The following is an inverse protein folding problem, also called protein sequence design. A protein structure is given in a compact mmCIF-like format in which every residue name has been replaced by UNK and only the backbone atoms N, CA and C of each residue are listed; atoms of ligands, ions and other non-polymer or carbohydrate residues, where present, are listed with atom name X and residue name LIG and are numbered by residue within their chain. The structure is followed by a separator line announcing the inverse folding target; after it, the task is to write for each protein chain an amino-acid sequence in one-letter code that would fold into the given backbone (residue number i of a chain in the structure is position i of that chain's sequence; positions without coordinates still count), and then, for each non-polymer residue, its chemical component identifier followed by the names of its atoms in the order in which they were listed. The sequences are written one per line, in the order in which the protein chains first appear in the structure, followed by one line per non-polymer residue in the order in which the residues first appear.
data_IF_713057545762
#
_entry.id   IF_713057545762
#
_cell.length_a   1.000
_cell.length_b   1.000
_cell.length_c   1.000
_cell.angle_alpha   90.00
_cell.angle_beta   90.00
_cell.angle_gamma   90.00
#
_symmetry.space_group_name_H-M   'P 1'
#
loop_
_entity.id
_entity.type
_entity.pdbx_description
1 polymer ?
#
# COMPACT_ATOMS: atom_id res chain seq x y z
N UNK A 1 11.51 16.55 12.27
CA UNK A 1 10.49 17.33 11.94
C UNK A 1 9.54 16.47 11.11
N UNK A 2 8.16 17.77 11.51
CA UNK A 2 6.76 16.61 10.92
C UNK A 2 6.93 16.74 10.05
N UNK A 3 7.06 15.47 9.42
CA UNK A 3 6.96 14.86 8.13
C UNK A 3 6.11 14.65 7.21
N UNK A 4 4.69 14.62 8.43
CA UNK A 4 3.09 14.85 7.74
C UNK A 4 2.61 15.55 6.78
N UNK A 5 2.32 14.55 6.04
CA UNK A 5 1.96 15.57 4.49
C UNK A 5 1.08 16.80 4.51
N UNK A 6 1.34 17.90 4.53
CA UNK A 6 0.69 19.32 5.15
C UNK A 6 -0.41 19.32 3.88
N UNK A 7 -0.60 19.20 2.81
CA UNK A 7 -1.79 19.42 1.79
C UNK A 7 -2.19 18.03 1.01
N UNK A 8 -3.21 18.69 0.84
CA UNK A 8 -4.23 16.93 -0.27
C UNK A 8 -3.14 16.24 -1.23
N UNK A 9 -2.49 17.23 -1.75
CA UNK A 9 -1.97 16.78 -2.98
C UNK A 9 -0.88 15.97 -2.36
N UNK A 10 0.12 16.28 -1.40
CA UNK A 10 0.90 15.55 -0.71
C UNK A 10 0.41 14.30 -0.12
N UNK A 11 -0.57 14.16 0.49
CA UNK A 11 -1.35 12.90 1.27
C UNK A 11 -2.06 11.93 0.67
N UNK A 12 -2.62 12.73 -1.12
CA UNK A 12 -3.00 11.74 -1.85
C UNK A 12 -1.78 11.17 -2.64
N UNK A 13 -1.01 11.65 -2.19
CA UNK A 13 0.29 10.84 -3.11
C UNK A 13 1.06 9.48 -2.40
N UNK A 14 0.68 9.88 -0.80
CA UNK A 14 1.16 9.53 0.45
C UNK A 14 0.04 7.71 -0.08
N UNK A 15 -0.98 8.21 0.22
CA UNK A 15 -2.06 7.33 0.29
C UNK A 15 -1.88 6.59 -1.24
N UNK A 16 -1.55 6.81 -2.31
CA UNK A 16 -1.18 5.97 -3.17
C UNK A 16 -0.06 5.18 -3.17
N UNK A 17 1.06 5.48 -3.00
CA UNK A 17 2.36 4.80 -2.29
C UNK A 17 1.80 3.81 -1.50
N UNK A 18 1.45 3.99 -0.50
CA UNK A 18 0.83 3.23 0.83
C UNK A 18 0.10 2.14 0.44
N UNK A 19 -1.41 2.25 -0.55
CA UNK A 19 -2.14 1.18 -1.20
C UNK A 19 -1.42 0.20 -2.23
N UNK A 20 -0.25 0.94 -2.70
CA UNK A 20 0.60 -0.10 -3.55
C UNK A 20 1.32 -0.68 -2.40
N UNK A 21 2.51 -0.42 -1.63
CA UNK A 21 2.46 -1.18 -0.71
C UNK A 21 2.05 -2.29 -0.10
N UNK A 22 0.93 -1.79 0.11
CA UNK A 22 -0.26 -2.86 0.60
C UNK A 22 -0.53 -4.17 -0.15
N UNK A 23 -0.68 -3.63 -1.63
CA UNK A 23 -0.92 -4.88 -2.77
C UNK A 23 0.19 -5.51 -2.55
N UNK A 24 1.30 -4.91 -2.92
CA UNK A 24 2.79 -5.87 -2.51
C UNK A 24 2.60 -6.86 -1.73
N UNK A 25 2.82 -6.30 -0.24
CA UNK A 25 2.95 -7.31 0.85
C UNK A 25 1.79 -8.12 0.71
N UNK A 26 0.55 -7.70 0.36
CA UNK A 26 -0.67 -9.01 0.49
C UNK A 26 -0.23 -9.74 -0.43
N UNK A 27 -0.06 -10.08 -1.94
CA UNK A 27 0.53 -11.12 -2.51
C UNK A 27 1.63 -11.64 -2.69
N UNK A 28 2.70 -10.64 -1.75
CA UNK A 28 4.16 -11.38 -1.59
C UNK A 28 3.43 -12.49 0.08
N UNK A 29 2.91 -11.78 1.17
CA UNK A 29 2.54 -12.64 2.01
C UNK A 29 1.76 -14.17 1.33
N UNK A 30 0.69 -13.78 0.42
CA UNK A 30 0.23 -15.52 -0.03
C UNK A 30 1.08 -16.29 -0.50
N UNK A 31 2.20 -15.55 -1.71
CA UNK A 31 2.92 -16.42 -1.96
C UNK A 31 3.86 -16.84 -1.25
N UNK A 32 4.41 -16.30 -0.70
CA UNK A 32 5.38 -16.73 0.65
C UNK A 32 4.80 -17.63 1.76
N UNK A 33 3.36 -17.40 1.72
CA UNK A 33 2.97 -18.19 3.09
C UNK A 33 3.27 -17.12 4.32
N UNK A 34 4.01 -16.07 3.82
CA UNK A 34 4.93 -15.27 5.38
C UNK A 34 3.27 -14.30 6.36
N UNK A 35 3.08 -14.75 7.23
CA UNK A 35 2.41 -14.45 8.33
C UNK A 35 2.60 -13.17 9.22
N UNK A 36 4.26 -12.34 9.28
CA UNK A 36 4.55 -11.64 9.46
C UNK A 36 4.49 -10.23 8.17
N UNK A 37 4.37 -10.35 7.17
CA UNK A 37 3.96 -9.78 5.90
C UNK A 37 2.66 -9.62 5.77
N UNK A 38 1.70 -10.38 6.36
CA UNK A 38 0.50 -10.04 5.87
C UNK A 38 -0.17 -9.74 7.26
N UNK A 39 0.67 -9.39 8.49
CA UNK A 39 0.19 -8.75 9.77
C UNK A 39 0.57 -7.19 9.63
N UNK A 40 1.91 -7.20 8.55
CA UNK A 40 2.28 -5.55 8.36
C UNK A 40 1.11 -5.00 7.47
N UNK A 41 0.72 -5.91 6.57
CA UNK A 41 -0.77 -5.41 6.11
C UNK A 41 -1.67 -4.64 6.71
N UNK A 42 -1.72 -5.16 7.71
CA UNK A 42 -3.43 -4.68 8.68
C UNK A 42 -2.66 -2.91 9.32
N UNK A 43 -0.93 -3.20 9.81
CA UNK A 43 -0.66 -2.45 10.15
C UNK A 43 -1.09 -1.03 9.03
N UNK A 44 -0.41 -1.09 7.98
CA UNK A 44 -0.62 -0.26 7.05
C UNK A 44 -2.28 0.45 6.77
N UNK A 45 -2.94 -0.67 7.16
CA UNK A 45 -4.58 -0.38 7.07
C UNK A 45 -4.72 1.04 7.99
N UNK A 46 -4.49 0.61 9.42
CA UNK A 46 -4.58 2.07 10.18
C UNK A 46 -4.43 3.48 9.75
N UNK A 47 -2.89 2.83 9.35
CA UNK A 47 -2.13 4.45 8.79
C UNK A 47 -3.03 4.83 7.50
N UNK A 48 -3.41 4.04 6.65
CA UNK A 48 -4.51 4.65 5.23
C UNK A 48 -5.66 4.93 5.85
N UNK A 49 -6.28 4.37 7.13
CA UNK A 49 -7.46 5.01 7.66
C UNK A 49 -7.45 6.48 8.33
N UNK A 50 -6.13 6.43 8.99
CA UNK A 50 -6.07 8.03 9.61
C UNK A 50 -5.68 8.81 8.16
N UNK A 51 -4.85 8.62 7.16
CA UNK A 51 -4.67 9.64 6.32
C UNK A 51 -5.97 9.54 5.47
N UNK A 52 -6.94 8.75 5.21
CA UNK A 52 -8.03 8.88 4.65
C UNK A 52 -9.50 9.95 4.91
N UNK A 53 -9.38 9.84 6.41
CA UNK A 53 -9.85 10.30 7.31
C UNK A 53 -9.62 12.09 7.03
N UNK A 54 -8.27 12.15 7.36
CA UNK A 54 -7.70 13.25 7.82
C UNK A 54 -8.18 14.61 6.19
N UNK A 55 -7.81 13.52 4.83
CA UNK A 55 -7.91 14.43 3.56
C UNK A 55 -9.40 14.53 3.78
N UNK A 56 -10.70 13.48 4.02
CA UNK A 56 -11.94 14.15 3.70
C UNK A 56 -12.43 15.20 4.76
N UNK A 57 -11.43 15.26 5.84
CA UNK A 57 -11.71 16.37 6.58
C UNK A 57 -11.08 17.44 5.91
N UNK A 58 -10.15 17.80 5.51
CA UNK A 58 -9.29 19.06 4.47
C UNK A 58 -10.51 19.04 3.26
N UNK A 59 -10.90 18.20 2.28
CA UNK A 59 -11.86 18.54 1.43
C UNK A 59 -12.67 19.10 2.04
N UNK A 60 -13.64 18.88 3.00
CA UNK A 60 -14.54 19.39 3.63
C UNK A 60 -14.41 20.91 3.81
N UNK A 61 -13.60 21.10 4.38
CA UNK A 61 -13.10 22.61 4.67
C UNK A 61 -12.50 23.33 3.65
N UNK A 62 -12.44 22.65 2.69
CA UNK A 62 -11.54 23.93 1.23
C UNK A 62 -12.89 24.22 0.93
N UNK A 63 -13.65 23.59 0.36
CA UNK A 63 -15.24 24.12 -0.22
C UNK A 63 -15.82 25.26 0.64
N UNK A 64 -15.95 26.50 -0.05
CA UNK A 64 -16.47 27.74 0.31
C UNK A 64 -17.00 28.17 -0.74
N UNK A 65 -17.48 27.73 -2.35
CA UNK A 65 -18.52 28.06 -3.11
C UNK A 65 -19.44 26.45 -3.90
N UNK A 66 -20.26 26.73 -4.34
CA UNK A 66 -21.02 25.65 -4.86
C UNK A 66 -20.00 24.91 -6.20
N UNK A 67 -19.98 25.99 -6.73
CA UNK A 67 -18.84 25.57 -7.83
C UNK A 67 -17.52 24.67 -8.03
N UNK A 68 -16.97 24.70 -6.59
CA UNK A 68 -15.68 24.16 -5.78
C UNK A 68 -16.30 22.89 -5.35
N UNK A 69 -17.52 22.75 -5.27
CA UNK A 69 -17.72 21.03 -4.97
C UNK A 69 -18.30 20.12 -6.04
N UNK A 70 -17.89 20.61 -7.15
CA UNK A 70 -17.82 19.80 -8.18
C UNK A 70 -16.00 18.92 -8.18
N UNK A 71 -14.92 19.67 -8.18
CA UNK A 71 -14.14 19.70 -8.47
C UNK A 71 -13.63 18.47 -7.04
N UNK A 72 -14.18 18.78 -5.77
CA UNK A 72 -13.95 18.21 -4.63
C UNK A 72 -14.17 17.25 -4.57
N UNK A 73 -15.66 16.72 -5.58
CA UNK A 73 -16.21 15.49 -5.46
C UNK A 73 -15.29 14.68 -6.31
N UNK A 74 -14.59 15.14 -7.08
CA UNK A 74 -13.88 14.33 -7.74
C UNK A 74 -12.41 13.40 -7.17
N UNK A 75 -12.03 14.70 -6.43
CA UNK A 75 -10.94 14.31 -5.38
C UNK A 75 -11.44 13.44 -4.18
N UNK A 76 -12.82 13.44 -3.34
CA UNK A 76 -13.08 12.35 -2.58
C UNK A 76 -13.63 10.76 -3.40
N UNK A 77 -13.86 11.08 -4.35
CA UNK A 77 -13.58 9.84 -5.31
C UNK A 77 -13.06 8.60 -5.59
N UNK A 78 -11.65 9.92 -5.75
CA UNK A 78 -10.00 9.11 -5.99
C UNK A 78 -9.93 9.10 -4.50
N UNK A 79 -10.01 9.20 -3.25
CA UNK A 79 -9.76 8.66 -2.02
C UNK A 79 -9.87 7.50 -1.60
N UNK A 80 -11.63 7.55 -1.78
CA UNK A 80 -12.84 6.71 -2.00
C UNK A 80 -12.21 5.23 -2.96
N UNK A 81 -11.60 5.28 -3.97
CA UNK A 81 -11.01 4.50 -4.81
C UNK A 81 -9.34 3.77 -3.76
N UNK A 82 -8.98 4.71 -3.50
CA UNK A 82 -7.54 4.55 -2.58
C UNK A 82 -7.69 3.29 -1.65
N UNK A 83 -8.96 4.07 -0.77
CA UNK A 83 -8.89 3.39 0.75
C UNK A 83 -10.03 1.78 0.31
N UNK A 84 -10.65 1.69 -0.80
CA UNK A 84 -10.90 0.64 -1.67
C UNK A 84 -9.60 -0.38 -1.67
N UNK A 85 -9.05 0.33 -2.21
CA UNK A 85 -7.53 -0.75 -3.01
C UNK A 85 -7.49 -1.26 -1.70
N UNK A 86 -7.11 -0.44 -0.59
CA UNK A 86 -6.22 -0.70 0.84
C UNK A 86 -7.30 -2.11 1.39
N UNK A 87 -8.26 -1.91 1.62
CA UNK A 87 -9.08 -2.83 2.27
C UNK A 87 -8.86 -3.88 1.39
N UNK A 88 -9.38 -4.14 0.26
CA UNK A 88 -9.40 -5.19 -0.78
C UNK A 88 -7.49 -6.28 -0.33
N UNK A 89 -6.48 -5.01 -0.06
CA UNK A 89 -5.37 -5.77 0.33
C UNK A 89 -5.49 -6.33 1.71
N UNK A 90 -6.05 -5.74 2.56
CA UNK A 90 -6.34 -6.36 3.83
C UNK A 90 -7.33 -7.91 3.58
N UNK A 91 -8.17 -7.74 2.79
CA UNK A 91 -8.64 -9.12 2.38
C UNK A 91 -8.20 -10.16 1.75
N UNK A 92 -6.62 -9.82 1.12
CA UNK A 92 -6.13 -10.83 0.74
C UNK A 92 -5.24 -11.35 1.76
N UNK A 93 -4.45 -10.46 2.49
CA UNK A 93 -3.81 -10.65 3.63
C UNK A 93 -4.29 -11.72 4.65
N UNK A 94 -5.68 -11.52 5.01
CA UNK A 94 -6.30 -12.36 5.66
C UNK A 94 -6.32 -13.82 5.65
N UNK A 95 -6.33 -14.31 4.33
CA UNK A 95 -6.05 -15.84 3.89
C UNK A 95 -4.82 -16.33 4.31
N UNK A 96 -3.98 -15.37 5.07
CA UNK A 96 -3.08 -16.19 5.31
C UNK A 96 -2.90 -15.97 6.90
N UNK A 97 -3.08 -14.66 7.73
CA UNK A 97 -3.58 -14.57 8.95
C UNK A 97 -4.24 -15.75 9.46
N UNK A 98 -5.50 -16.39 8.39
CA UNK A 98 -6.49 -16.54 9.30
C UNK A 98 -6.03 -18.14 8.52
N UNK A 99 -5.36 -18.57 8.17
CA UNK A 99 -4.89 -19.88 7.77
C UNK A 99 -6.05 -20.97 7.22
N UNK A 100 -6.11 -20.10 5.95
CA UNK A 100 -7.46 -20.32 4.93
C UNK A 100 -7.07 -21.29 4.10
N UNK A 101 -5.74 -21.62 4.43
CA UNK A 101 -5.35 -22.53 2.85
C UNK A 101 -5.19 -21.84 2.03
N UNK A 102 -4.19 -22.38 0.95
CA UNK A 102 -4.15 -21.18 -0.88
C UNK A 102 -3.93 -22.78 -1.22
N UNK A 103 -4.44 -23.15 -2.28
CA UNK A 103 -4.69 -24.18 -3.36
C UNK A 103 -3.23 -23.75 -4.02
N UNK A 104 -2.63 -24.98 -4.20
CA UNK A 104 -1.24 -25.26 -4.94
C UNK A 104 -0.76 -24.38 -6.61
N UNK A 105 -2.04 -24.77 -7.45
CA UNK A 105 -2.39 -24.40 -8.48
C UNK A 105 -2.44 -22.41 -8.53
N UNK A 106 -3.03 -22.17 -7.68
CA UNK A 106 -3.01 -20.46 -7.26
C UNK A 106 -1.88 -19.69 -6.66
N UNK A 107 -0.66 -20.50 -6.21
CA UNK A 107 0.89 -20.18 -5.98
C UNK A 107 1.07 -20.39 -6.89
N UNK A 108 0.98 -21.20 -8.09
CA UNK A 108 1.67 -22.01 -9.52
C UNK A 108 1.33 -20.86 -10.27
N UNK A 109 0.00 -20.28 -10.38
CA UNK A 109 -0.41 -19.18 -10.88
C UNK A 109 0.41 -18.01 -10.86
N UNK A 110 0.85 -17.42 -9.46
CA UNK A 110 1.27 -16.43 -9.18
C UNK A 110 2.87 -15.94 -9.91
N UNK A 111 3.17 -17.36 -9.64
CA UNK A 111 4.86 -17.53 -9.88
C UNK A 111 4.86 -17.15 -11.24
N UNK A 112 3.88 -17.14 -12.28
CA UNK A 112 4.19 -17.10 -13.45
C UNK A 112 3.21 -15.67 -13.93
N UNK A 113 2.88 -14.67 -13.05
CA UNK A 113 2.24 -13.71 -13.32
C UNK A 113 3.42 -12.48 -13.51
N UNK A 114 2.95 -11.45 -14.60
CA UNK A 114 3.94 -10.63 -15.41
C UNK A 114 4.91 -9.69 -14.14
N UNK A 115 3.82 -9.40 -12.87
CA UNK A 115 4.67 -9.04 -11.78
C UNK A 115 4.97 -10.21 -10.47
N UNK A 116 6.19 -10.33 -10.24
CA UNK A 116 6.28 -11.43 -9.12
C UNK A 116 6.86 -10.92 -7.97
N UNK A 117 6.72 -11.32 -6.58
CA UNK A 117 7.64 -10.95 -5.73
C UNK A 117 8.67 -12.20 -5.50
N UNK A 118 10.02 -11.56 -4.97
CA UNK A 118 11.00 -12.29 -5.02
C UNK A 118 11.75 -12.54 -3.65
N UNK A 119 12.85 -13.21 -3.14
CA UNK A 119 13.29 -13.12 -2.22
C UNK A 119 14.60 -12.83 -2.52
N UNK A 120 15.59 -12.10 -2.64
CA UNK A 120 16.85 -12.52 -2.77
C UNK A 120 18.02 -12.09 -1.01
N UNK A 121 18.79 -13.06 -1.56
CA UNK A 121 19.97 -12.90 -0.17
C UNK A 121 21.57 -12.01 -0.91
N UNK A 122 21.29 -10.85 0.21
CA UNK A 122 22.76 -10.34 -0.15
C UNK A 122 24.15 -10.28 0.38
N UNK A 123 24.99 -11.17 -0.45
CA UNK A 123 26.01 -11.85 0.31
C UNK A 123 27.14 -10.54 1.10
N UNK A 124 28.13 -11.26 1.59
CA UNK A 124 29.00 -10.74 2.24
C UNK A 124 29.90 -10.69 0.90
N UNK A 125 30.16 -9.09 1.37
CA UNK A 125 31.15 -8.69 -0.23
C UNK A 125 30.51 -7.95 -1.37
N UNK A 126 29.00 -7.95 -1.17
CA UNK A 126 28.45 -7.48 -2.85
C UNK A 126 28.22 -6.20 -2.22
N UNK A 127 28.37 -5.52 -3.88
CA UNK A 127 27.95 -4.04 -3.47
C UNK A 127 27.09 -3.31 -3.20
N UNK A 128 25.87 -3.87 -3.01
CA UNK A 128 24.75 -3.73 -2.12
C UNK A 128 24.93 -3.89 -0.37
N UNK A 129 25.89 -4.96 -0.11
CA UNK A 129 26.44 -4.67 1.64
C UNK A 129 26.59 -3.78 2.00
N UNK A 130 25.17 -3.45 3.24
CA UNK A 130 26.29 -2.39 4.60
C UNK A 130 25.74 -0.76 3.47
N UNK A 131 25.10 -0.67 2.86
CA UNK A 131 24.84 0.56 2.14
C UNK A 131 22.93 0.70 2.68
N UNK A 132 22.99 2.25 2.65
CA UNK A 132 21.28 2.20 2.78
C UNK A 132 20.60 1.99 1.27
N UNK A 133 19.10 1.55 1.17
CA UNK A 133 18.75 1.50 -0.24
C UNK A 133 18.49 2.55 -1.22
N UNK A 134 18.22 3.48 -0.25
CA UNK A 134 18.54 5.21 -0.95
C UNK A 134 19.69 5.44 -1.92
N UNK A 135 20.84 4.49 -1.79
CA UNK A 135 22.38 4.84 -2.69
C UNK A 135 22.06 3.55 -3.92
N UNK A 136 20.92 2.61 -4.40
CA UNK A 136 20.62 2.30 -4.99
C UNK A 136 19.30 2.61 -6.17
N UNK A 137 19.65 3.31 -7.51
CA UNK A 137 18.19 3.32 -8.27
C UNK A 137 17.57 1.80 -8.76
N UNK A 138 17.08 1.33 -7.32
CA UNK A 138 16.22 0.07 -7.78
C UNK A 138 14.72 1.26 -7.80
N UNK A 139 14.24 0.25 -8.92
CA UNK A 139 12.71 1.00 -9.76
C UNK A 139 11.91 1.04 -8.26
N UNK A 140 11.13 2.14 -8.55
CA UNK A 140 9.87 2.56 -7.65
C UNK A 140 8.38 2.22 -8.67
#
# INVERSE_FOLDING_TARGET
MDDRPNNLRSMLAEAKNLSELMVDLAYASVYFGDIEMAAEVIELEDQMNDLVHDMRQRCVLAVRKPREAEGMSSVLQVVSAIERIANDAVAISRIVTHKLGIPAELIADLSEAAEVSHRVLVSDGSHMANRPVADFELPV
#
